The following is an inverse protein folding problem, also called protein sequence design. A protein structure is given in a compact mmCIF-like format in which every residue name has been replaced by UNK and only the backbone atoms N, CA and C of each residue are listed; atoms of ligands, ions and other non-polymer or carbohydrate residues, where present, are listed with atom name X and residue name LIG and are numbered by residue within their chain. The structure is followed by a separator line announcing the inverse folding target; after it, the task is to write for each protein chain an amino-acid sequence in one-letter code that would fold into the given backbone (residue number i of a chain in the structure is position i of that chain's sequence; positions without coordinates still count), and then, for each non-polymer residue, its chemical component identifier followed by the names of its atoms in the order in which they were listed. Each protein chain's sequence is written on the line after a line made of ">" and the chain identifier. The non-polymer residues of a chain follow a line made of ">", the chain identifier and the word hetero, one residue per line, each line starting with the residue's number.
data_IF_826340025010
#
_entry.id   IF_826340025010
#
_cell.length_a   1.000
_cell.length_b   1.000
_cell.length_c   1.000
_cell.angle_alpha   90.00
_cell.angle_beta   90.00
_cell.angle_gamma   90.00
#
_symmetry.space_group_name_H-M   'P 1'
#
loop_
_entity.id
_entity.type
_entity.pdbx_description
1 polymer ?
#
# COMPACT_ATOMS: atom_id res chain seq x y z
N UNK A 1 22.06 -6.49 -26.12
CA UNK A 1 21.53 -6.63 -27.58
C UNK A 1 19.98 -7.21 -27.21
N UNK A 2 19.57 -6.64 -28.62
CA UNK A 2 17.91 -6.56 -28.80
C UNK A 2 17.87 -8.25 -29.35
N UNK A 3 16.70 -8.75 -28.67
CA UNK A 3 16.22 -10.15 -28.40
C UNK A 3 14.96 -10.48 -29.26
N UNK A 4 14.54 -11.55 -29.84
CA UNK A 4 13.30 -12.12 -30.57
C UNK A 4 12.97 -13.40 -29.66
N UNK A 5 11.66 -13.07 -28.72
CA UNK A 5 11.28 -14.19 -28.59
C UNK A 5 10.62 -15.08 -29.85
N UNK A 6 10.34 -16.58 -29.49
CA UNK A 6 8.97 -17.29 -30.25
C UNK A 6 8.47 -18.38 -29.27
N UNK A 7 7.28 -17.97 -29.38
CA UNK A 7 6.80 -18.94 -28.16
C UNK A 7 5.57 -19.88 -29.32
N UNK A 8 5.89 -21.01 -28.63
CA UNK A 8 4.97 -22.11 -29.13
C UNK A 8 3.82 -22.61 -28.21
N UNK A 9 2.12 -22.00 -28.31
CA UNK A 9 1.44 -22.31 -27.53
C UNK A 9 0.86 -23.36 -27.42
N UNK A 10 0.39 -24.47 -26.68
CA UNK A 10 -0.24 -25.76 -27.07
C UNK A 10 -1.80 -24.86 -27.50
N UNK A 11 -1.99 -26.00 -28.56
CA UNK A 11 -3.59 -26.29 -28.94
C UNK A 11 -4.15 -24.76 -29.67
N UNK A 12 -4.96 -24.34 -29.35
CA UNK A 12 -5.62 -23.31 -29.30
C UNK A 12 -5.26 -22.16 -28.63
N UNK A 13 -4.27 -22.30 -27.63
CA UNK A 13 -3.80 -20.80 -26.59
C UNK A 13 -3.22 -19.80 -27.39
N UNK A 14 -3.16 -18.83 -26.84
CA UNK A 14 -2.67 -17.71 -27.46
C UNK A 14 -1.81 -16.60 -26.41
N UNK A 15 -0.80 -15.74 -26.83
CA UNK A 15 -0.29 -15.07 -25.69
C UNK A 15 -0.58 -13.24 -25.93
N UNK A 16 -0.54 -13.03 -24.09
CA UNK A 16 -0.84 -11.17 -24.06
C UNK A 16 0.58 -11.35 -23.41
N UNK A 17 1.02 -10.42 -23.64
CA UNK A 17 2.50 -9.27 -23.31
C UNK A 17 2.62 -8.22 -23.58
N UNK A 18 3.36 -7.33 -22.84
CA UNK A 18 3.42 -5.91 -23.01
C UNK A 18 4.67 -6.52 -24.44
N UNK A 19 5.58 -7.28 -24.80
CA UNK A 19 6.10 -7.34 -25.81
C UNK A 19 5.95 -6.61 -27.34
N UNK A 20 6.58 -6.06 -28.14
CA UNK A 20 5.57 -5.53 -29.55
C UNK A 20 5.90 -7.11 -30.13
N UNK A 21 4.92 -7.30 -31.12
CA UNK A 21 5.16 -8.09 -32.26
C UNK A 21 5.98 -8.12 -33.20
N UNK A 22 6.80 -9.06 -33.83
CA UNK A 22 7.28 -9.38 -34.57
C UNK A 22 6.24 -8.92 -35.85
N UNK A 23 6.35 -7.86 -36.98
CA UNK A 23 5.64 -7.88 -38.33
C UNK A 23 5.88 -9.11 -38.55
N UNK A 24 4.50 -9.94 -39.51
CA UNK A 24 4.24 -10.97 -40.09
C UNK A 24 4.77 -12.04 -39.87
N UNK A 25 4.61 -12.25 -38.25
CA UNK A 25 5.38 -13.23 -37.18
C UNK A 25 4.16 -13.65 -36.56
N UNK A 26 3.58 -14.76 -36.92
CA UNK A 26 2.42 -15.23 -35.43
C UNK A 26 3.61 -15.43 -34.46
N UNK A 27 2.87 -15.51 -32.66
CA UNK A 27 3.61 -15.77 -31.52
C UNK A 27 5.21 -15.17 -31.84
N UNK A 28 5.48 -14.52 -32.20
CA UNK A 28 7.31 -13.38 -32.13
C UNK A 28 7.44 -12.35 -31.77
N UNK A 29 8.31 -12.11 -30.79
CA UNK A 29 8.02 -10.97 -30.13
C UNK A 29 9.23 -10.17 -30.32
N UNK A 30 9.29 -9.23 -29.99
CA UNK A 30 11.03 -8.15 -29.89
C UNK A 30 10.91 -7.56 -28.50
N UNK A 31 12.10 -7.62 -28.24
CA UNK A 31 12.34 -6.98 -26.86
C UNK A 31 13.62 -6.41 -27.17
N UNK A 32 14.15 -5.07 -27.26
CA UNK A 32 14.88 -4.01 -27.38
C UNK A 32 16.39 -4.52 -26.38
N UNK A 33 16.50 -5.02 -25.36
CA UNK A 33 17.23 -6.02 -24.40
C UNK A 33 17.06 -7.28 -23.70
N UNK A 34 17.70 -7.50 -23.01
CA UNK A 34 17.02 -8.44 -21.82
C UNK A 34 16.53 -8.33 -20.62
N UNK A 35 16.98 -6.95 -20.08
CA UNK A 35 15.97 -6.35 -19.03
C UNK A 35 14.79 -6.20 -19.51
N UNK A 36 14.22 -5.55 -20.39
CA UNK A 36 13.38 -5.54 -21.38
C UNK A 36 12.04 -6.59 -21.59
N UNK A 37 12.63 -7.94 -21.93
CA UNK A 37 12.22 -9.00 -21.63
C UNK A 37 12.02 -9.80 -20.65
N UNK A 38 12.74 -9.92 -19.60
CA UNK A 38 12.71 -10.43 -18.32
C UNK A 38 11.45 -9.54 -17.45
N UNK A 39 11.18 -7.95 -17.98
CA UNK A 39 10.56 -7.21 -17.51
C UNK A 39 8.72 -7.84 -17.80
N UNK A 40 8.75 -8.52 -19.16
CA UNK A 40 7.75 -8.72 -19.69
C UNK A 40 6.99 -9.94 -19.86
N UNK A 41 5.89 -10.05 -19.00
CA UNK A 41 5.35 -11.39 -18.64
C UNK A 41 4.64 -11.75 -19.89
N UNK A 42 4.41 -12.90 -19.90
CA UNK A 42 3.50 -13.94 -21.03
C UNK A 42 2.51 -14.45 -20.11
N UNK A 43 0.63 -14.25 -20.42
CA UNK A 43 0.34 -14.85 -20.55
C UNK A 43 -0.17 -15.98 -21.77
N UNK A 44 -0.55 -16.90 -21.25
CA UNK A 44 -0.40 -17.99 -22.48
C UNK A 44 -1.25 -18.84 -21.79
N UNK A 45 -2.53 -19.48 -22.48
CA UNK A 45 -3.38 -19.92 -22.27
C UNK A 45 -5.12 -19.51 -23.23
N UNK A 46 -5.79 -19.60 -22.56
CA UNK A 46 -7.35 -19.58 -23.39
C UNK A 46 -7.85 -18.20 -22.24
N UNK A 47 -7.14 -17.55 -21.69
CA UNK A 47 -7.28 -16.43 -21.42
C UNK A 47 -8.54 -14.94 -21.92
N UNK A 48 -9.19 -14.06 -21.64
CA UNK A 48 -10.29 -13.50 -22.73
C UNK A 48 -9.56 -12.13 -22.73
N UNK A 49 -9.28 -11.69 -23.92
CA UNK A 49 -8.98 -10.41 -23.94
C UNK A 49 -10.16 -9.61 -24.85
N UNK A 50 -9.62 -8.27 -23.73
CA UNK A 50 -10.47 -7.17 -24.09
C UNK A 50 -9.61 -5.97 -24.35
N UNK A 51 -10.04 -5.18 -25.54
CA UNK A 51 -9.48 -3.82 -25.59
C UNK A 51 -10.16 -1.88 -25.33
N UNK A 52 -9.35 -1.52 -25.08
CA UNK A 52 -10.00 -0.13 -24.93
C UNK A 52 -8.68 0.86 -25.53
N UNK A 53 -9.05 2.46 -25.98
CA UNK A 53 -8.04 2.94 -26.45
C UNK A 53 -8.10 4.58 -25.95
N UNK A 54 -6.93 5.08 -25.52
CA UNK A 54 -7.04 6.27 -24.77
C UNK A 54 -5.53 6.74 -25.46
N UNK A 55 -5.85 8.33 -25.90
CA UNK A 55 -5.00 8.94 -26.33
C UNK A 55 -3.82 8.27 -27.54
N UNK A 56 -4.62 7.63 -28.50
CA UNK A 56 -3.79 6.63 -29.83
C UNK A 56 -3.50 5.90 -28.90
N UNK A 57 -3.16 5.34 -27.91
CA UNK A 57 -2.39 4.63 -27.28
C UNK A 57 -3.85 2.83 -27.06
N UNK A 58 -3.57 1.76 -27.16
CA UNK A 58 -4.20 0.77 -26.78
C UNK A 58 -3.60 0.39 -25.51
N UNK A 59 -5.04 -0.19 -25.14
CA UNK A 59 -4.98 -1.12 -23.42
C UNK A 59 -5.42 -2.26 -23.98
N UNK A 60 -4.83 -3.30 -23.28
CA UNK A 60 -5.62 -4.70 -22.90
C UNK A 60 -5.76 -5.10 -21.61
N UNK A 61 -7.30 -5.48 -21.71
CA UNK A 61 -7.25 -6.31 -20.01
C UNK A 61 -7.25 -7.64 -20.87
N UNK A 62 -6.37 -8.28 -20.37
CA UNK A 62 -6.62 -10.22 -20.51
C UNK A 62 -6.57 -10.81 -19.05
N UNK A 63 -8.04 -11.41 -19.05
CA UNK A 63 -8.42 -12.16 -17.84
C UNK A 63 -8.44 -13.82 -18.13
N UNK A 64 -7.92 -14.37 -17.12
CA UNK A 64 -7.70 -15.74 -17.06
C UNK A 64 -8.72 -16.18 -15.82
N UNK A 65 -9.41 -16.92 -16.15
CA UNK A 65 -10.23 -17.61 -15.24
C UNK A 65 -12.11 -16.61 -15.24
N UNK A 66 -12.94 -17.05 -14.64
CA UNK A 66 -14.55 -17.15 -14.90
C UNK A 66 -14.81 -16.59 -13.26
N UNK A 67 -15.92 -15.57 -13.53
CA UNK A 67 -16.08 -14.61 -12.65
C UNK A 67 -17.97 -14.16 -12.25
N UNK A 68 -17.82 -13.43 -11.34
CA UNK A 68 -19.28 -12.43 -11.63
C UNK A 68 -18.91 -10.87 -12.11
N UNK A 69 -17.45 -10.80 -12.43
CA UNK A 69 -17.26 -9.45 -12.56
C UNK A 69 -18.02 -9.03 -14.38
N UNK A 70 -18.74 -8.01 -14.35
CA UNK A 70 -18.95 -7.40 -15.48
C UNK A 70 -17.48 -7.11 -16.36
N UNK A 71 -17.44 -7.30 -17.88
CA UNK A 71 -16.38 -6.82 -18.86
C UNK A 71 -16.43 -5.17 -19.11
N UNK A 72 -17.79 -4.77 -19.20
CA UNK A 72 -17.58 -2.98 -19.83
C UNK A 72 -17.51 -2.19 -18.13
N UNK A 73 -17.91 -2.65 -16.94
CA UNK A 73 -17.73 -2.01 -15.72
C UNK A 73 -16.06 -1.69 -15.74
N UNK A 74 -15.54 -3.13 -16.11
CA UNK A 74 -13.80 -3.10 -15.70
C UNK A 74 -13.50 -2.39 -16.37
N UNK A 75 -13.53 -2.38 -17.87
CA UNK A 75 -12.82 -1.29 -18.85
C UNK A 75 -13.07 -0.09 -18.17
N UNK A 76 -14.40 0.30 -18.33
CA UNK A 76 -14.67 1.97 -17.51
C UNK A 76 -13.49 2.15 -16.83
N UNK A 77 -13.24 1.56 -15.80
CA UNK A 77 -12.50 1.82 -14.70
C UNK A 77 -11.09 1.63 -14.99
N UNK A 78 -10.87 0.64 -15.71
CA UNK A 78 -9.41 1.03 -16.23
C UNK A 78 -8.63 2.19 -16.97
N UNK A 79 -10.04 2.63 -17.65
CA UNK A 79 -10.04 3.68 -18.74
C UNK A 79 -9.98 5.26 -17.69
N UNK A 80 -10.43 4.91 -16.49
CA UNK A 80 -10.47 6.07 -15.53
C UNK A 80 -9.14 6.10 -14.65
N UNK A 81 -8.58 4.85 -14.52
CA UNK A 81 -6.90 5.04 -14.11
C UNK A 81 -6.17 5.23 -14.62
N UNK A 82 -6.20 4.84 -16.48
CA UNK A 82 -5.01 5.28 -17.32
C UNK A 82 -5.72 7.06 -17.44
N UNK A 83 -6.50 7.28 -17.33
CA UNK A 83 -6.81 9.03 -17.80
C UNK A 83 -6.04 9.60 -16.54
N UNK A 84 -6.70 9.36 -15.55
CA UNK A 84 -6.04 9.71 -14.33
C UNK A 84 -5.07 10.17 -14.08
N UNK A 85 -3.83 8.83 -14.16
CA UNK A 85 -2.53 8.49 -14.27
C UNK A 85 -1.95 9.70 -15.55
N UNK A 86 -2.41 9.54 -16.16
CA UNK A 86 -2.55 10.58 -17.57
C UNK A 86 -2.55 12.20 -17.29
N UNK A 87 -3.50 12.45 -16.57
CA UNK A 87 -3.71 14.11 -16.18
C UNK A 87 -2.57 14.61 -15.24
N UNK A 88 -1.92 13.27 -13.82
CA UNK A 88 -0.67 13.37 -13.27
C UNK A 88 0.59 13.51 -14.09
N UNK A 89 0.73 12.57 -14.56
CA UNK A 89 2.05 12.34 -15.01
C UNK A 89 2.41 13.71 -16.16
N UNK A 90 1.58 13.78 -16.89
CA UNK A 90 1.32 14.54 -18.29
C UNK A 90 1.79 13.39 -19.87
N UNK A 91 1.91 12.12 -19.85
CA UNK A 91 2.39 11.78 -21.00
C UNK A 91 1.58 10.20 -20.51
N UNK A 92 2.17 9.19 -21.69
CA UNK A 92 2.18 7.60 -21.19
C UNK A 92 3.35 7.09 -21.97
N UNK A 93 4.29 6.05 -21.05
CA UNK A 93 5.67 6.10 -21.46
C UNK A 93 5.62 5.10 -21.82
N UNK A 94 4.62 4.50 -22.76
CA UNK A 94 4.76 2.67 -24.01
C UNK A 94 3.98 3.43 -24.99
N UNK A 95 3.61 2.01 -25.61
CA UNK A 95 3.20 2.04 -26.84
C UNK A 95 1.89 1.54 -26.94
N UNK A 96 1.69 0.63 -25.96
CA UNK A 96 0.22 -0.13 -25.70
C UNK A 96 0.88 -0.40 -24.06
N UNK A 97 -0.31 -0.76 -23.50
CA UNK A 97 -0.26 -1.55 -22.04
C UNK A 97 -1.27 -2.71 -21.93
N UNK A 98 -0.88 -3.60 -21.18
CA UNK A 98 -1.44 -5.16 -20.93
C UNK A 98 -1.72 -5.11 -19.33
N UNK A 99 -2.96 -5.19 -18.81
CA UNK A 99 -3.60 -5.63 -17.30
C UNK A 99 -4.04 -6.93 -17.91
N UNK A 100 -3.01 -8.18 -16.82
CA UNK A 100 -3.25 -9.32 -16.88
C UNK A 100 -3.22 -9.59 -15.69
N UNK A 101 -4.80 -10.21 -15.96
CA UNK A 101 -5.60 -10.68 -14.44
C UNK A 101 -5.78 -11.91 -14.16
N UNK A 102 -5.48 -12.84 -13.21
CA UNK A 102 -6.16 -13.95 -12.68
C UNK A 102 -7.28 -13.65 -12.03
N UNK A 103 -8.29 -14.46 -12.01
CA UNK A 103 -9.38 -14.71 -11.28
C UNK A 103 -9.57 -15.64 -10.47
N UNK A 104 -9.21 -16.34 -9.49
CA UNK A 104 -9.51 -17.56 -9.00
C UNK A 104 -9.46 -17.29 -7.32
N UNK A 105 -9.77 -18.50 -6.52
CA UNK A 105 -10.28 -18.45 -5.49
C UNK A 105 -8.38 -18.12 -4.50
N UNK A 106 -8.00 -17.12 -3.59
CA UNK A 106 -6.92 -17.11 -2.96
C UNK A 106 -6.15 -16.26 -3.58
N UNK A 107 -6.12 -16.08 -5.12
CA UNK A 107 -5.48 -14.65 -5.91
C UNK A 107 -5.83 -13.35 -5.25
N UNK A 108 -5.05 -12.86 -4.99
CA UNK A 108 -4.79 -11.15 -5.28
C UNK A 108 -3.31 -10.87 -4.92
N UNK A 109 -3.23 -9.27 -4.81
CA UNK A 109 -1.69 -8.82 -5.30
C UNK A 109 -1.38 -8.70 -6.28
N UNK A 110 -0.57 -7.85 -6.88
CA UNK A 110 0.03 -7.08 -8.59
C UNK A 110 1.33 -7.25 -8.34
N UNK A 111 1.66 -7.07 -9.40
CA UNK A 111 3.38 -6.79 -10.47
C UNK A 111 3.29 -6.26 -11.31
N UNK A 112 4.13 -4.99 -11.19
CA UNK A 112 4.26 -3.98 -12.36
C UNK A 112 5.47 -4.25 -12.99
N UNK A 113 5.04 -3.85 -13.95
CA UNK A 113 5.85 -4.18 -15.40
C UNK A 113 6.10 -3.18 -16.20
N UNK A 114 7.16 -2.15 -17.16
CA UNK A 114 7.19 -1.42 -17.80
C UNK A 114 6.14 -0.97 -19.01
N UNK A 115 5.34 -1.98 -19.09
CA UNK A 115 3.75 -1.81 -19.85
C UNK A 115 2.82 -3.00 -19.89
N UNK A 116 3.01 -3.06 -18.70
CA UNK A 116 2.17 -4.03 -17.70
C UNK A 116 2.03 -4.31 -16.55
N UNK A 117 0.79 -5.29 -16.29
CA UNK A 117 0.80 -5.61 -14.98
C UNK A 117 0.61 -7.29 -14.74
N UNK A 118 0.57 -7.55 -14.03
CA UNK A 118 -0.17 -9.01 -13.30
C UNK A 118 -0.93 -8.95 -12.26
N UNK A 119 -2.36 -9.40 -12.09
CA UNK A 119 -2.94 -8.80 -10.74
C UNK A 119 -3.97 -10.25 -10.08
N UNK A 120 -3.93 -10.66 -9.34
CA UNK A 120 -4.99 -11.40 -8.77
C UNK A 120 -6.43 -10.69 -7.84
N UNK A 121 -7.09 -11.71 -8.66
CA UNK A 121 -8.75 -11.21 -7.99
C UNK A 121 -10.10 -12.11 -7.85
N UNK A 122 -10.20 -12.12 -6.88
CA UNK A 122 -11.13 -12.93 -6.28
C UNK A 122 -12.90 -13.27 -7.39
N UNK A 123 -12.85 -14.42 -7.75
CA UNK A 123 -13.96 -14.65 -9.13
C UNK A 123 -15.29 -14.05 -8.35
N UNK A 124 -15.67 -13.99 -7.51
CA UNK A 124 -16.74 -13.42 -6.84
C UNK A 124 -17.15 -12.00 -6.01
N UNK A 125 -15.97 -11.45 -6.22
CA UNK A 125 -15.67 -10.27 -5.18
C UNK A 125 -16.69 -8.98 -5.90
N UNK A 126 -17.61 -9.18 -7.28
CA UNK A 126 -18.24 -8.35 -7.77
C UNK A 126 -19.47 -8.37 -7.63
N UNK A 127 -19.67 -8.42 -6.44
CA UNK A 127 -21.10 -8.28 -6.33
C UNK A 127 -21.97 -6.31 -5.93
N UNK A 128 -20.81 -5.60 -5.66
CA UNK A 128 -21.17 -4.17 -5.24
C UNK A 128 -20.05 -3.58 -5.55
N UNK A 129 -19.85 -2.44 -5.58
CA UNK A 129 -19.13 -1.85 -6.08
C UNK A 129 -17.65 -1.80 -5.30
N UNK A 130 -18.14 -2.06 -3.84
CA UNK A 130 -16.60 -2.16 -2.89
C UNK A 130 -15.73 -3.04 -3.57
N UNK A 131 -16.35 -4.23 -4.74
CA UNK A 131 -15.57 -5.20 -5.19
C UNK A 131 -14.59 -4.62 -6.41
N UNK A 132 -15.37 -3.87 -7.46
CA UNK A 132 -14.68 -2.97 -8.49
C UNK A 132 -13.94 -2.36 -7.90
N UNK A 133 -14.00 -1.19 -6.69
CA UNK A 133 -13.23 -0.46 -6.57
C UNK A 133 -11.86 -0.91 -5.47
N UNK A 134 -12.10 -2.30 -5.29
CA UNK A 134 -10.90 -3.22 -4.55
C UNK A 134 -9.63 -3.54 -5.98
N UNK A 135 -10.68 -3.87 -7.07
CA UNK A 135 -9.85 -4.29 -7.99
C UNK A 135 -9.35 -2.45 -8.98
N UNK A 136 -9.73 -1.78 -8.97
CA UNK A 136 -10.04 -0.45 -9.49
C UNK A 136 -8.70 0.06 -8.70
N UNK A 137 -8.54 0.31 -7.50
CA UNK A 137 -7.61 0.22 -6.48
C UNK A 137 -6.31 -0.49 -6.92
N UNK A 138 -6.21 -1.16 -6.90
CA UNK A 138 -4.87 -2.41 -7.09
C UNK A 138 -4.39 -2.16 -8.57
N UNK A 139 -5.48 -1.86 -9.60
CA UNK A 139 -4.96 -1.62 -10.91
C UNK A 139 -4.80 0.20 -11.03
N UNK A 140 -4.62 0.80 -10.02
CA UNK A 140 -4.32 2.17 -9.83
C UNK A 140 -2.82 2.06 -9.24
N UNK A 141 -2.27 0.98 -8.65
CA UNK A 141 -1.78 1.30 -7.72
C UNK A 141 -0.40 0.68 -8.47
N UNK A 142 -0.55 -0.53 -9.30
CA UNK A 142 0.41 -0.75 -10.58
C UNK A 142 0.16 -0.44 -11.45
N UNK A 143 -0.39 0.18 -12.08
CA UNK A 143 -0.51 1.25 -13.14
C UNK A 143 -0.14 2.51 -12.85
N UNK A 144 0.06 3.55 -12.01
CA UNK A 144 1.16 4.10 -10.94
C UNK A 144 2.50 4.02 -11.32
N UNK A 145 2.84 2.73 -10.67
CA UNK A 145 4.39 2.01 -11.18
C UNK A 145 4.72 1.91 -12.31
N UNK A 146 4.21 1.99 -13.63
CA UNK A 146 4.71 2.39 -15.03
C UNK A 146 5.66 3.64 -14.75
N UNK A 147 5.13 4.61 -14.60
CA UNK A 147 6.54 5.85 -13.88
C UNK A 147 7.19 5.33 -12.81
N UNK A 148 6.90 5.15 -11.35
CA UNK A 148 7.29 5.35 -10.33
C UNK A 148 6.77 3.49 -9.27
N UNK A 149 7.76 2.46 -10.35
CA UNK A 149 8.98 2.26 -10.45
C UNK A 149 9.92 2.46 -11.69
N UNK A 150 8.66 1.79 -13.09
CA UNK A 150 9.58 1.15 -13.92
C UNK A 150 10.15 2.24 -14.85
N UNK A 151 9.71 3.18 -14.96
CA UNK A 151 10.77 4.60 -15.24
C UNK A 151 11.77 5.33 -14.84
N UNK A 152 10.93 5.76 -13.73
CA UNK A 152 11.65 6.24 -12.08
C UNK A 152 12.20 5.38 -10.89
N UNK A 153 13.34 5.59 -11.22
CA UNK A 153 13.83 4.23 -10.53
C UNK A 153 15.02 4.78 -9.38
N UNK A 154 15.29 4.49 -8.17
CA UNK A 154 16.46 4.44 -6.94
C UNK A 154 17.49 3.98 -8.17
N UNK A 155 19.04 4.59 -7.63
CA UNK A 155 20.09 4.15 -8.13
C UNK A 155 20.70 2.50 -7.60
N UNK A 156 20.15 2.27 -6.32
CA UNK A 156 20.08 0.78 -6.22
C UNK A 156 20.07 0.15 -7.00
N UNK A 157 18.71 -0.06 -7.65
CA UNK A 157 18.48 -1.01 -8.48
C UNK A 157 18.42 -0.60 -10.08
N UNK A 158 19.23 0.40 -10.75
CA UNK A 158 19.12 0.53 -12.07
C UNK A 158 20.58 0.75 -12.59
N UNK A 159 21.46 -0.22 -13.20
CA UNK A 159 20.37 -0.91 -13.55
C UNK A 159 20.11 -2.24 -12.90
N UNK A 160 19.15 -3.44 -12.62
CA UNK A 160 19.01 -4.38 -12.14
C UNK A 160 20.47 -5.44 -12.34
N UNK A 161 20.81 -6.02 -10.95
CA UNK A 161 21.70 -7.16 -10.74
C UNK A 161 21.25 -8.62 -10.51
N UNK A 162 20.21 -9.26 -11.57
CA UNK A 162 19.96 -10.65 -11.18
C UNK A 162 20.87 -11.39 -10.73
N UNK A 163 22.21 -11.10 -10.47
CA UNK A 163 22.80 -12.09 -9.47
C UNK A 163 22.66 -11.94 -8.17
N UNK A 164 22.33 -11.26 -7.40
CA UNK A 164 22.29 -10.67 -6.33
C UNK A 164 20.79 -9.53 -5.73
N UNK A 165 21.18 -9.82 -4.63
CA UNK A 165 19.91 -8.53 -3.83
C UNK A 165 20.44 -7.14 -4.80
N UNK A 166 19.20 -6.12 -4.41
CA UNK A 166 19.44 -5.10 -5.12
C UNK A 166 19.15 -4.05 -4.18
N UNK A 167 19.69 -3.73 -3.03
CA UNK A 167 19.60 -3.02 -2.05
C UNK A 167 19.23 -1.38 -2.67
N UNK A 168 18.13 -0.42 -1.72
CA UNK A 168 17.60 0.54 -1.91
C UNK A 168 17.32 1.50 -0.39
N UNK A 169 18.21 2.62 -0.30
CA UNK A 169 17.53 2.69 1.10
C UNK A 169 15.98 4.26 0.79
N UNK A 170 15.46 3.52 -0.80
CA UNK A 170 14.37 4.69 -1.26
C UNK A 170 12.85 3.96 -1.46
N UNK A 171 13.08 2.38 -1.48
CA UNK A 171 11.79 1.99 -1.60
C UNK A 171 10.51 2.34 -1.24
N UNK A 172 10.59 2.79 -0.51
CA UNK A 172 9.35 3.65 0.08
C UNK A 172 9.01 4.49 -0.72
N UNK A 173 9.42 5.12 -1.43
CA UNK A 173 9.14 6.52 -2.59
C UNK A 173 8.49 5.29 -3.84
N UNK A 174 9.00 4.17 -3.96
CA UNK A 174 8.84 3.38 -5.04
C UNK A 174 7.50 2.91 -4.77
N UNK A 175 7.19 2.55 -3.52
CA UNK A 175 5.69 1.90 -2.39
C UNK A 175 5.04 2.58 -1.83
N UNK A 176 5.52 3.51 -0.96
CA UNK A 176 4.28 4.04 0.02
C UNK A 176 3.87 5.14 -0.07
N UNK A 177 5.01 5.90 -1.31
CA UNK A 177 4.33 6.63 -2.40
C UNK A 177 3.49 6.65 -3.06
N UNK A 178 3.61 5.44 -3.86
CA UNK A 178 2.34 4.83 -4.73
C UNK A 178 1.30 4.13 -3.71
N UNK A 179 1.33 3.69 -2.76
CA UNK A 179 0.07 3.67 -1.44
C UNK A 179 -0.79 5.07 -1.78
N UNK A 180 -0.10 5.53 -0.91
CA UNK A 180 -0.29 7.29 -0.94
C UNK A 180 -0.63 7.92 -1.95
N UNK A 181 -0.57 7.43 -3.33
CA UNK A 181 -1.12 8.23 -4.75
C UNK A 181 -2.13 7.27 -5.15
N UNK A 182 -2.01 6.24 -4.93
CA UNK A 182 -3.45 5.47 -4.89
C UNK A 182 -4.60 5.69 -4.07
N UNK A 183 -4.38 5.66 -3.29
CA UNK A 183 -6.04 6.61 -2.44
C UNK A 183 -6.08 7.76 -2.71
N UNK A 184 -5.01 9.07 -3.34
CA UNK A 184 -5.16 10.24 -3.63
C UNK A 184 -5.95 10.36 -5.25
N UNK A 185 -5.38 9.09 -6.41
CA UNK A 185 -5.56 8.99 -7.35
C UNK A 185 -7.07 8.32 -7.39
N UNK A 186 -7.19 7.85 -6.46
CA UNK A 186 -8.68 6.74 -6.01
C UNK A 186 -9.56 7.84 -6.23
N UNK A 187 -9.93 9.09 -5.18
CA UNK A 187 -10.23 10.20 -5.04
C UNK A 187 -10.25 11.02 -5.61
N UNK A 188 -9.40 11.27 -6.58
CA UNK A 188 -9.76 12.39 -7.72
C UNK A 188 -9.99 11.83 -8.86
N UNK A 189 -9.75 10.44 -9.36
CA UNK A 189 -10.82 10.16 -10.14
C UNK A 189 -12.29 9.57 -10.01
N UNK A 190 -12.73 9.99 -9.01
CA UNK A 190 -14.18 9.80 -8.44
C UNK A 190 -14.74 8.91 -8.31
N UNK A 191 -13.75 7.86 -7.83
CA UNK A 191 -13.64 6.59 -6.84
C UNK A 191 -14.12 6.28 -5.83
N UNK A 192 -13.76 7.07 -4.85
CA UNK A 192 -13.46 7.49 -3.16
C UNK A 192 -14.00 9.05 -2.58
N UNK A 193 -15.33 8.85 -2.06
CA UNK A 193 -15.81 9.86 -1.36
C UNK A 193 -14.79 10.36 -0.88
N UNK A 194 -15.13 11.64 -0.40
CA UNK A 194 -14.20 12.48 0.84
C UNK A 194 -14.31 11.90 2.16
N UNK A 195 -15.57 11.26 2.49
CA UNK A 195 -15.45 10.47 3.65
C UNK A 195 -14.70 9.51 3.55
N UNK A 196 -14.76 8.35 2.70
CA UNK A 196 -14.00 7.10 2.36
C UNK A 196 -12.72 7.72 2.79
N UNK A 197 -11.63 8.90 2.02
CA UNK A 197 -10.72 9.12 1.80
C UNK A 197 -10.61 9.47 3.83
N UNK A 198 -11.38 10.78 4.18
CA UNK A 198 -11.06 10.80 5.95
C UNK A 198 -11.19 9.41 6.84
N UNK A 199 -11.34 8.07 6.47
CA UNK A 199 -12.15 6.90 7.03
C UNK A 199 -10.78 6.31 7.16
N UNK A 200 -9.91 6.42 5.82
CA UNK A 200 -8.60 5.60 5.79
C UNK A 200 -7.71 6.33 6.42
N UNK A 201 -7.54 7.73 6.00
CA UNK A 201 -6.76 8.87 7.16
C UNK A 201 -6.80 7.96 8.62
N UNK A 202 -7.87 7.95 9.01
CA UNK A 202 -8.19 7.57 10.54
C UNK A 202 -7.30 6.14 10.86
N UNK A 203 -7.38 5.27 10.09
CA UNK A 203 -7.22 3.45 9.93
C UNK A 203 -5.56 3.86 10.18
N UNK A 204 -5.26 4.49 8.64
CA UNK A 204 -3.44 5.17 8.83
C UNK A 204 -3.24 5.19 10.31
N UNK A 205 -3.36 6.29 10.90
CA UNK A 205 -3.06 7.01 12.32
C UNK A 205 -3.12 6.15 13.01
N UNK A 206 -4.64 4.80 13.26
CA UNK A 206 -4.59 3.46 14.29
C UNK A 206 -3.51 2.94 13.94
N UNK A 207 -3.12 2.45 12.64
CA UNK A 207 -2.15 1.23 12.10
C UNK A 207 -1.09 1.59 12.63
N UNK A 208 -0.67 2.92 12.86
CA UNK A 208 0.93 3.12 13.10
C UNK A 208 1.19 3.24 14.76
N UNK A 209 0.06 3.73 15.08
CA UNK A 209 0.10 3.46 16.82
C UNK A 209 -0.18 1.94 17.41
N UNK A 210 -0.93 1.14 16.19
CA UNK A 210 -1.02 -0.37 17.32
C UNK A 210 0.41 -0.58 16.43
N UNK A 211 1.65 -0.13 16.41
CA UNK A 211 2.63 -0.57 15.42
C UNK A 211 4.57 -0.45 16.72
N UNK A 212 4.29 -1.66 17.20
CA UNK A 212 5.13 -0.92 18.00
C UNK A 212 7.15 -0.86 17.53
N UNK A 213 7.07 -1.64 16.34
CA UNK A 213 7.96 -1.42 16.03
C UNK A 213 8.47 -0.07 14.73
N UNK A 214 7.52 1.19 15.00
CA UNK A 214 7.98 2.21 14.23
C UNK A 214 9.08 3.19 15.64
N UNK A 215 8.91 2.75 16.39
CA UNK A 215 9.91 3.34 17.47
C UNK A 215 11.23 2.66 17.49
N UNK A 216 11.96 1.67 16.44
CA UNK A 216 12.73 0.71 16.64
C UNK A 216 13.87 0.64 14.71
N UNK A 217 12.49 1.09 13.78
CA UNK A 217 13.23 0.66 12.68
C UNK A 217 12.68 2.28 11.97
N UNK A 218 13.62 2.70 11.17
CA UNK A 218 13.66 3.93 10.46
C UNK A 218 12.85 3.49 9.15
N UNK A 219 12.55 4.59 8.13
CA UNK A 219 11.73 4.20 6.98
C UNK A 219 12.97 4.25 5.99
N UNK A 220 13.91 4.34 6.18
CA UNK A 220 14.97 4.19 5.42
C UNK A 220 15.55 2.72 5.66
N UNK A 221 15.82 2.50 6.55
CA UNK A 221 16.22 1.57 7.06
C UNK A 221 14.92 0.31 6.83
N UNK A 222 13.92 0.18 6.73
CA UNK A 222 12.93 -0.99 6.55
C UNK A 222 13.08 -1.06 4.70
N UNK A 223 13.30 0.28 3.79
CA UNK A 223 13.64 -0.26 2.48
C UNK A 223 15.10 -0.61 2.17
N UNK A 224 16.37 -0.44 2.96
CA UNK A 224 17.31 -1.33 2.57
C UNK A 224 17.13 -2.61 2.86
N UNK A 225 16.28 -2.85 4.50
CA UNK A 225 16.44 -4.24 4.69
C UNK A 225 14.86 -5.22 4.05
N UNK A 226 14.65 -4.70 2.94
CA UNK A 226 13.51 -5.56 2.23
C UNK A 226 13.92 -6.85 1.94
N UNK A 227 14.90 -6.86 1.42
CA UNK A 227 15.30 -8.31 0.82
C UNK A 227 15.32 -9.28 2.10
N UNK A 228 15.58 -8.96 3.33
CA UNK A 228 15.92 -9.98 4.84
C UNK A 228 14.67 -9.86 5.68
N UNK A 229 14.44 -8.79 6.08
CA UNK A 229 13.43 -8.62 6.92
C UNK A 229 11.69 -8.68 6.30
N UNK A 230 11.93 -7.64 5.49
CA UNK A 230 10.38 -7.34 4.87
C UNK A 230 9.29 -8.44 3.72
N UNK A 231 10.67 -9.34 2.91
CA UNK A 231 9.83 -10.27 2.26
C UNK A 231 10.14 -11.66 3.53
N UNK A 232 10.66 -12.07 4.38
CA UNK A 232 11.11 -13.03 5.42
C UNK A 232 10.82 -12.98 6.80
N UNK A 233 9.28 -12.11 6.93
CA UNK A 233 8.75 -11.70 8.04
C UNK A 233 9.01 -12.61 9.47
N UNK A 234 9.21 -12.30 10.19
CA UNK A 234 9.51 -13.11 11.83
C UNK A 234 8.23 -12.36 12.76
N UNK A 235 8.19 -13.95 13.26
CA UNK A 235 7.18 -13.72 14.20
C UNK A 235 7.00 -12.41 15.44
N UNK A 236 8.24 -11.20 15.31
CA UNK A 236 8.17 -10.44 16.03
C UNK A 236 8.23 -9.15 15.09
N UNK A 237 8.12 -9.41 13.39
CA UNK A 237 8.36 -8.46 12.99
C UNK A 237 7.56 -6.82 12.98
N UNK A 238 6.09 -6.98 13.95
CA UNK A 238 5.50 -5.86 14.30
C UNK A 238 6.13 -5.39 15.47
N UNK A 239 6.76 -5.92 16.20
CA UNK A 239 7.60 -5.73 17.37
C UNK A 239 8.71 -4.43 17.24
N UNK A 240 9.28 -5.03 15.89
CA UNK A 240 11.04 -4.31 15.58
C UNK A 240 11.02 -3.64 14.64
N UNK A 241 10.17 -4.03 13.37
CA UNK A 241 9.76 -3.62 12.01
C UNK A 241 8.81 -2.35 11.96
N UNK A 242 8.96 -1.74 10.71
CA UNK A 242 8.15 -1.20 10.04
C UNK A 242 7.88 -1.57 8.39
N UNK A 243 6.73 -1.26 8.07
CA UNK A 243 6.23 -1.77 6.33
C UNK A 243 6.70 -0.25 5.42
N UNK A 244 7.63 -0.38 4.84
CA UNK A 244 7.89 0.78 3.62
C UNK A 244 6.92 1.32 2.35
N UNK A 245 5.60 0.21 2.84
CA UNK A 245 4.25 0.89 2.23
C UNK A 245 3.45 1.30 3.52
N UNK A 246 3.28 1.05 4.76
CA UNK A 246 2.38 1.56 5.36
C UNK A 246 2.77 3.02 5.98
N UNK A 247 4.28 3.26 6.43
CA UNK A 247 5.00 4.22 6.69
C UNK A 247 5.31 5.02 5.58
N UNK A 248 5.93 4.18 5.18
CA UNK A 248 5.91 5.20 3.26
C UNK A 248 4.92 6.29 3.08
N UNK A 249 3.67 5.35 3.19
CA UNK A 249 2.28 6.13 2.87
C UNK A 249 1.68 7.56 3.66
N UNK A 250 2.07 6.87 4.82
CA UNK A 250 2.08 7.81 5.83
C UNK A 250 3.27 9.37 5.60
N UNK A 251 4.42 8.74 5.77
CA UNK A 251 5.18 9.64 5.72
C UNK A 251 5.48 11.03 4.09
N UNK A 252 4.77 9.54 3.52
CA UNK A 252 4.68 10.68 1.61
C UNK A 252 3.31 11.86 2.03
N UNK A 253 2.42 11.53 2.66
CA UNK A 253 0.97 12.14 3.07
C UNK A 253 1.59 13.44 3.78
N UNK A 254 2.26 13.53 4.91
CA UNK A 254 2.89 14.17 5.90
C UNK A 254 3.89 15.50 4.87
N UNK A 255 4.46 14.90 3.52
CA UNK A 255 5.69 15.02 3.06
C UNK A 255 5.00 16.12 2.20
N UNK A 256 3.92 16.35 1.47
CA UNK A 256 2.70 16.47 0.51
C UNK A 256 1.84 17.66 1.48
N UNK A 257 1.51 17.30 2.51
CA UNK A 257 1.05 18.58 3.11
C UNK A 257 2.22 19.64 3.73
N UNK A 258 3.38 19.21 4.01
CA UNK A 258 4.46 20.07 4.83
C UNK A 258 4.75 20.97 3.27
N UNK A 259 5.04 20.39 1.97
CA UNK A 259 5.26 21.06 0.85
C UNK A 259 4.33 22.37 0.95
N UNK A 260 2.84 22.07 0.71
CA UNK A 260 1.79 22.80 0.10
C UNK A 260 2.01 23.74 1.71
N UNK A 261 2.20 23.83 2.89
CA UNK A 261 1.96 25.04 3.45
C UNK A 261 3.27 25.71 3.38
N UNK A 262 4.23 25.27 3.58
CA UNK A 262 5.64 25.81 3.51
C UNK A 262 5.09 26.84 1.94
N UNK A 263 5.12 26.51 0.97
CA UNK A 263 4.66 27.17 -0.40
C UNK A 263 3.44 28.05 -0.66
N UNK A 264 2.71 28.03 0.01
CA UNK A 264 1.92 28.69 0.51
C UNK A 264 0.87 27.48 -1.04
N UNK A 265 1.07 26.72 -1.08
CA UNK A 265 0.13 25.65 -2.02
C UNK A 265 0.95 26.12 -3.55
N UNK A 266 1.86 26.66 -3.80
CA UNK A 266 2.62 26.63 -4.36
C UNK A 266 3.48 25.29 -5.02
N UNK A 267 3.89 24.39 -4.27
CA UNK A 267 4.37 23.15 -4.27
C UNK A 267 3.33 22.35 -4.08
N UNK A 268 3.71 20.92 -4.47
CA UNK A 268 3.03 20.04 -3.99
C UNK A 268 4.20 18.42 -4.26
N UNK A 269 3.80 17.27 -3.47
CA UNK A 269 4.41 16.25 -3.77
C UNK A 269 4.74 15.49 -5.29
N UNK A 270 2.85 16.03 -5.76
CA UNK A 270 2.71 16.25 -7.37
C UNK A 270 3.74 16.65 -7.63
N UNK A 271 4.32 17.48 -8.16
CA UNK A 271 5.61 18.17 -8.15
C UNK A 271 6.93 17.71 -8.79
N UNK A 272 6.97 17.41 -7.13
CA UNK A 272 8.25 16.67 -6.42
C UNK A 272 8.25 15.78 -7.77
N UNK A 273 7.33 14.37 -7.77
CA UNK A 273 7.38 13.35 -8.36
C UNK A 273 7.42 13.70 -9.97
N UNK A 274 6.72 14.83 -10.60
CA UNK A 274 7.08 14.76 -11.76
C UNK A 274 8.51 15.06 -12.28
N UNK A 275 9.42 16.60 -11.58
CA UNK A 275 10.19 16.78 -11.41
C UNK A 275 10.96 15.31 -11.19
N UNK A 276 11.11 14.55 -10.21
CA UNK A 276 11.94 13.64 -10.02
C UNK A 276 11.75 12.53 -11.57
N UNK A 277 10.75 12.60 -12.27
CA UNK A 277 10.81 11.43 -13.31
C UNK A 277 11.38 12.30 -14.22
N UNK A 278 11.36 13.63 -14.71
CA UNK A 278 12.15 14.54 -15.86
C UNK A 278 13.41 14.56 -15.61
N UNK A 279 14.19 14.28 -13.96
CA UNK A 279 15.43 14.81 -13.86
C UNK A 279 16.05 13.40 -14.05
N UNK A 280 15.44 12.26 -13.79
CA UNK A 280 16.14 10.63 -13.62
C UNK A 280 15.39 9.70 -14.13
N UNK A 281 15.58 9.82 -16.00
CA UNK A 281 14.87 9.20 -16.93
C UNK A 281 15.52 7.73 -16.68
N UNK A 282 15.07 6.82 -16.86
CA UNK A 282 15.24 5.62 -17.19
C UNK A 282 16.69 4.87 -17.17
N UNK A 283 17.05 5.51 -18.58
CA UNK A 283 18.46 5.46 -19.22
C UNK A 283 19.68 5.95 -18.72
N UNK A 284 19.43 6.89 -17.42
CA UNK A 284 20.14 7.68 -16.57
C UNK A 284 20.87 6.60 -15.42
N UNK A 285 21.08 7.33 -14.11
CA UNK A 285 22.13 6.14 -13.47
C UNK A 285 20.83 6.32 -11.87
N UNK A 286 19.45 6.09 -11.87
CA UNK A 286 18.61 6.16 -11.08
C UNK A 286 19.09 7.47 -9.66
N UNK A 287 18.14 7.93 -9.06
CA UNK A 287 18.13 9.13 -8.14
C UNK A 287 18.60 8.34 -6.89
N UNK A 288 19.61 9.21 -5.60
CA UNK A 288 19.84 9.12 -4.66
C UNK A 288 18.80 9.54 -3.85
N UNK A 289 18.76 9.14 -2.31
CA UNK A 289 17.93 9.62 -1.40
C UNK A 289 18.07 11.50 -1.42
N UNK A 290 19.17 12.09 -1.40
CA UNK A 290 19.90 13.12 -1.28
C UNK A 290 18.90 13.74 -2.38
N UNK A 291 18.84 13.20 -3.60
CA UNK A 291 18.58 13.63 -4.96
C UNK A 291 17.12 13.71 -4.46
N UNK A 292 16.31 13.13 -4.14
CA UNK A 292 14.79 13.27 -3.74
C UNK A 292 14.70 14.11 -2.77
N UNK A 293 15.57 14.31 -1.81
CA UNK A 293 15.76 15.56 -0.86
C UNK A 293 15.89 17.24 -1.27
N UNK A 294 16.73 16.89 -2.39
CA UNK A 294 17.12 18.31 -3.15
C UNK A 294 15.92 18.83 -3.95
N UNK A 295 15.00 18.01 -4.49
CA UNK A 295 13.85 18.66 -5.25
C UNK A 295 12.76 18.27 -4.39
N UNK A 296 12.57 17.87 -3.43
CA UNK A 296 11.82 18.44 -2.05
C UNK A 296 11.97 19.87 -1.71
N UNK A 297 13.55 20.28 -1.33
CA UNK A 297 13.71 21.48 -0.64
C UNK A 297 13.55 22.42 -1.87
N UNK A 298 13.58 22.33 -3.28
CA UNK A 298 13.46 23.18 -4.79
C UNK A 298 12.10 23.68 -4.28
N UNK A 299 11.18 22.30 -4.37
CA UNK A 299 9.87 22.64 -4.26
C UNK A 299 9.02 23.04 -3.42
N UNK A 300 9.54 23.05 -1.87
CA UNK A 300 9.07 23.12 -1.05
C UNK A 300 9.48 24.62 -0.11
N UNK A 301 10.26 25.11 -0.85
CA UNK A 301 11.04 26.70 -0.41
C UNK A 301 11.60 26.67 0.81
N UNK A 302 13.05 25.69 0.80
CA UNK A 302 13.57 25.88 2.01
C UNK A 302 13.68 23.99 2.47
N UNK A 303 15.18 24.08 3.44
CA UNK A 303 15.51 22.76 3.77
C UNK A 303 14.60 22.14 4.31
N UNK A 304 14.21 20.72 4.17
CA UNK A 304 13.56 19.23 4.93
C UNK A 304 14.67 18.56 5.68
N UNK A 305 15.29 19.56 5.86
CA UNK A 305 16.19 18.04 6.54
C UNK A 305 15.90 17.23 7.98
N UNK A 306 15.49 18.86 8.72
CA UNK A 306 14.74 18.28 10.05
C UNK A 306 13.41 17.07 9.90
N UNK A 307 12.81 17.10 8.73
CA UNK A 307 11.02 16.28 8.60
C UNK A 307 12.34 15.02 8.17
N UNK A 308 13.40 14.92 7.09
CA UNK A 308 13.74 14.42 6.56
C UNK A 308 14.85 13.03 8.00
N UNK A 309 15.16 13.82 8.64
CA UNK A 309 15.96 13.25 9.96
C UNK A 309 15.12 12.52 10.80
N UNK A 310 13.98 13.09 10.76
CA UNK A 310 13.04 12.73 12.13
C UNK A 310 12.45 11.60 11.50
N UNK A 311 11.42 11.46 10.15
CA UNK A 311 10.49 10.46 9.81
C UNK A 311 10.96 10.00 8.56
N UNK A 312 12.15 10.25 8.17
CA UNK A 312 12.70 9.34 6.95
C UNK A 312 13.91 8.17 8.21
N UNK A 313 15.15 9.09 7.95
CA UNK A 313 15.93 8.22 8.97
C UNK A 313 15.91 8.18 10.01
N UNK A 314 14.72 8.51 10.83
CA UNK A 314 14.88 8.21 12.06
C UNK A 314 13.60 7.78 12.59
N UNK A 315 13.18 7.91 13.79
CA UNK A 315 12.11 6.98 14.41
C UNK A 315 11.10 7.97 15.24
N UNK A 316 11.35 9.08 15.25
CA UNK A 316 10.38 10.16 16.00
C UNK A 316 8.84 9.68 15.65
N UNK A 317 8.22 9.94 16.65
CA UNK A 317 6.58 9.35 16.36
C UNK A 317 5.92 10.55 15.79
N UNK A 318 5.17 10.07 14.94
CA UNK A 318 4.60 11.46 13.37
C UNK A 318 3.08 11.97 14.50
N UNK A 319 3.37 13.09 13.99
CA UNK A 319 2.34 14.26 14.70
C UNK A 319 1.60 14.49 13.44
N UNK A 320 0.91 13.66 13.00
CA UNK A 320 -0.54 13.57 11.92
C UNK A 320 -1.23 14.55 12.28
N UNK A 321 -1.73 15.21 13.46
CA UNK A 321 -2.96 16.04 13.94
C UNK A 321 -2.14 17.13 13.00
N UNK A 322 -0.74 18.39 13.59
CA UNK A 322 0.27 18.73 12.89
C UNK A 322 -0.65 19.40 11.59
N UNK A 323 -0.01 17.99 10.70
CA UNK A 323 0.00 18.07 9.29
C UNK A 323 -1.31 17.87 8.60
N UNK A 324 -2.59 16.87 9.41
CA UNK A 324 -3.61 17.28 8.21
C UNK A 324 -4.51 18.54 8.97
N UNK A 325 -3.82 19.45 10.32
CA UNK A 325 -4.31 20.60 10.26
C UNK A 325 -3.67 21.35 8.96
N UNK A 326 -3.01 21.51 8.30
CA UNK A 326 -2.23 22.18 7.05
C UNK A 326 -3.39 22.29 5.63
N UNK A 327 -4.52 21.18 5.73
CA UNK A 327 -5.47 21.08 5.02
C UNK A 327 -6.26 21.30 5.51
N UNK A 328 -6.57 21.91 7.03
CA UNK A 328 -7.84 21.92 7.71
C UNK A 328 -8.54 20.93 8.13
N UNK A 329 -7.75 20.03 8.14
CA UNK A 329 -8.11 18.81 8.92
C UNK A 329 -7.82 18.51 10.54
N UNK A 330 -8.78 17.99 11.05
CA UNK A 330 -8.77 17.45 12.53
C UNK A 330 -8.64 15.85 12.82
N UNK A 331 -7.71 15.28 13.97
CA UNK A 331 -7.73 14.02 14.47
C UNK A 331 -8.21 14.06 15.35
N UNK A 332 -9.52 13.09 16.10
CA UNK A 332 -10.16 13.15 16.79
C UNK A 332 -10.11 11.96 17.36
N UNK A 333 -9.39 11.88 18.62
CA UNK A 333 -9.30 10.91 19.20
C UNK A 333 -10.50 10.29 20.32
N UNK A 334 -10.86 9.33 20.41
CA UNK A 334 -12.36 8.83 20.90
C UNK A 334 -11.65 7.79 21.78
N UNK A 335 -11.04 7.71 23.70
CA UNK A 335 -10.67 6.49 24.01
C UNK A 335 -12.30 5.57 24.57
N UNK A 336 -12.46 4.45 24.49
CA UNK A 336 -13.35 3.88 24.50
C UNK A 336 -14.05 3.54 26.06
N UNK A 337 -15.42 4.03 26.30
CA UNK A 337 -16.13 3.95 27.73
C UNK A 337 -17.40 2.94 27.72
N UNK A 338 -17.28 1.94 28.53
CA UNK A 338 -15.64 1.71 29.35
C UNK A 338 -14.73 1.40 28.64
N UNK A 339 -13.56 1.05 29.03
CA UNK A 339 -12.72 1.20 28.83
C UNK A 339 -12.47 -0.67 27.74
N UNK A 340 -12.10 -0.93 26.76
CA UNK A 340 -11.92 -1.83 25.88
C UNK A 340 -10.63 -2.82 26.59
N UNK A 341 -10.91 -4.04 27.72
CA UNK A 341 -9.53 -4.55 27.53
C UNK A 341 -8.96 -5.58 26.56
N UNK A 342 -7.78 -5.48 26.74
CA UNK A 342 -6.84 -5.61 25.94
C UNK A 342 -6.04 -6.83 26.29
N UNK A 343 -5.32 -7.56 25.44
CA UNK A 343 -4.48 -8.81 25.46
C UNK A 343 -3.29 -8.85 25.06
N UNK A 344 -3.32 -8.59 23.57
CA UNK A 344 -2.01 -7.84 22.56
C UNK A 344 -1.89 -8.99 22.46
N UNK A 345 -2.38 -10.22 21.39
CA UNK A 345 -2.14 -11.17 20.70
C UNK A 345 -3.33 -10.71 19.30
N UNK A 346 -2.47 -11.76 18.53
CA UNK A 346 -3.61 -11.64 17.43
C UNK A 346 -3.76 -13.37 16.96
N UNK A 347 -4.72 -14.04 16.49
CA UNK A 347 -4.73 -15.46 16.15
C UNK A 347 -5.47 -15.93 15.02
N UNK A 348 -4.89 -16.97 14.61
CA UNK A 348 -5.75 -17.50 13.32
C UNK A 348 -6.45 -19.13 13.51
N UNK A 349 -6.92 -19.88 12.99
CA UNK A 349 -7.46 -20.99 13.10
C UNK A 349 -6.46 -21.18 11.99
N UNK A 350 -5.91 -22.92 12.69
CA UNK A 350 -5.45 -23.73 11.60
C UNK A 350 -5.19 -24.98 12.14
N UNK A 351 -5.70 -26.04 10.99
CA UNK A 351 -6.36 -27.06 11.46
C UNK A 351 -6.80 -27.37 12.63
N UNK A 352 -8.10 -26.76 12.96
CA UNK A 352 -9.29 -26.63 14.24
C UNK A 352 -8.50 -26.43 15.71
N UNK A 353 -6.91 -25.92 15.22
CA UNK A 353 -6.76 -25.08 16.63
C UNK A 353 -6.53 -23.83 15.85
N UNK A 354 -6.43 -23.17 17.46
CA UNK A 354 -6.71 -21.71 17.73
C UNK A 354 -4.69 -21.21 18.10
N UNK A 355 -4.53 -20.92 17.06
CA UNK A 355 -2.56 -20.56 17.08
C UNK A 355 -2.46 -19.25 17.33
N UNK A 356 -1.92 -18.79 18.44
CA UNK A 356 -1.09 -17.14 18.60
C UNK A 356 -0.23 -16.93 17.24
N UNK A 357 -0.53 -16.08 16.36
CA UNK A 357 0.42 -15.55 15.36
C UNK A 357 1.42 -14.64 15.60
N UNK A 358 1.12 -13.51 16.74
CA UNK A 358 1.59 -12.40 16.84
C UNK A 358 0.93 -12.18 18.62
N UNK A 359 2.26 -11.59 19.37
CA UNK A 359 2.24 -11.08 20.96
C UNK A 359 2.78 -9.86 20.91
N UNK A 360 2.19 -8.28 21.05
CA UNK A 360 2.57 -6.88 21.35
C UNK A 360 3.47 -6.71 22.34
N UNK A 361 4.77 -6.32 21.95
CA UNK A 361 5.54 -6.10 23.04
C UNK A 361 4.91 -5.03 24.06
N UNK A 362 5.53 -5.28 25.15
CA UNK A 362 4.72 -4.77 26.14
C UNK A 362 3.28 -4.88 26.93
N UNK A 363 2.37 -5.62 25.70
CA UNK A 363 1.14 -6.03 26.14
C UNK A 363 1.11 -6.65 27.17
N UNK A 364 -0.35 -7.13 28.00
CA UNK A 364 -0.44 -8.39 28.72
C UNK A 364 0.22 -9.34 28.41
N UNK A 365 0.02 -9.76 27.33
CA UNK A 365 0.27 -11.33 26.99
C UNK A 365 1.21 -11.13 26.76
N UNK A 366 2.43 -10.34 26.55
CA UNK A 366 3.57 -10.50 26.29
C UNK A 366 4.58 -10.28 27.49
N UNK A 367 3.76 -9.93 28.76
CA UNK A 367 4.71 -9.30 30.08
C UNK A 367 3.85 -10.84 30.60
N UNK A 368 2.84 -11.79 30.41
CA UNK A 368 2.30 -13.00 30.98
C UNK A 368 3.34 -13.82 30.58
N UNK A 369 4.26 -13.58 28.93
CA UNK A 369 4.73 -14.86 28.77
C UNK A 369 4.24 -15.89 28.09
N UNK A 370 3.09 -15.48 27.29
CA UNK A 370 2.27 -16.21 25.90
C UNK A 370 3.51 -15.62 24.51
N UNK A 371 3.40 -16.81 23.69
CA UNK A 371 4.24 -16.56 22.76
C UNK A 371 3.77 -17.41 21.32
N UNK A 372 4.10 -17.11 20.28
CA UNK A 372 4.04 -16.86 18.71
C UNK A 372 4.15 -18.74 18.85
N UNK A 373 3.41 -18.92 18.26
CA UNK A 373 3.25 -20.51 18.22
C UNK A 373 2.20 -21.00 18.73
N UNK A 374 1.65 -20.48 20.03
CA UNK A 374 1.06 -21.30 21.11
C UNK A 374 -0.30 -21.77 20.77
N UNK A 375 -0.71 -22.63 20.72
CA UNK A 375 -1.49 -22.60 20.72
C UNK A 375 -3.33 -22.40 21.98
N UNK A 376 -3.40 -21.67 21.83
CA UNK A 376 -4.65 -21.41 22.60
C UNK A 376 -5.74 -22.12 22.55
N UNK A 377 -5.74 -22.79 24.46
CA UNK A 377 -6.98 -23.63 24.20
C UNK A 377 -8.36 -23.07 25.32
N UNK A 378 -8.26 -22.31 26.45
CA UNK A 378 -9.58 -22.26 26.94
C UNK A 378 -8.83 -20.81 27.45
N UNK A 379 -9.69 -19.79 27.79
CA UNK A 379 -9.92 -18.84 28.53
C UNK A 379 -11.16 -19.04 29.51
N UNK A 380 -10.86 -18.75 30.88
CA UNK A 380 -11.37 -19.30 32.28
C UNK A 380 -12.03 -20.64 32.17
N UNK A 381 -11.07 -21.70 31.81
CA UNK A 381 -11.35 -23.29 31.33
C UNK A 381 -12.78 -23.46 30.30
N UNK A 382 -12.97 -22.00 29.76
CA UNK A 382 -14.10 -22.23 28.67
C UNK A 382 -13.31 -22.41 27.36
N UNK A 383 -13.36 -23.47 26.32
CA UNK A 383 -13.03 -23.23 24.99
C UNK A 383 -13.21 -21.89 24.72
N UNK A 384 -11.85 -21.20 23.82
CA UNK A 384 -12.01 -20.51 22.89
C UNK A 384 -11.79 -20.31 21.40
N UNK A 385 -12.32 -19.81 19.96
CA UNK A 385 -12.07 -20.12 19.08
C UNK A 385 -11.45 -18.77 18.39
N UNK A 386 -10.64 -18.55 17.34
CA UNK A 386 -10.33 -17.36 17.25
C UNK A 386 -10.91 -16.40 16.76
N UNK A 387 -11.83 -16.16 15.94
CA UNK A 387 -13.30 -15.44 15.67
C UNK A 387 -14.06 -15.14 16.71
N UNK A 388 -13.79 -15.47 18.15
CA UNK A 388 -14.57 -15.71 19.61
C UNK A 388 -13.75 -14.64 20.30
N UNK A 389 -12.54 -14.25 20.32
CA UNK A 389 -11.34 -13.84 21.31
C UNK A 389 -11.92 -12.80 21.73
N UNK A 390 -12.36 -12.00 20.91
CA UNK A 390 -12.67 -10.34 21.03
C UNK A 390 -14.01 -10.11 22.16
N UNK A 391 -14.87 -11.00 21.10
CA UNK A 391 -16.20 -11.31 22.20
C UNK A 391 -15.72 -11.24 23.20
N UNK A 392 -15.47 -12.86 24.01
CA UNK A 392 -15.17 -13.40 24.64
C UNK A 392 -14.24 -12.59 26.22
N UNK A 393 -13.08 -11.78 25.38
CA UNK A 393 -12.38 -10.85 26.48
C UNK A 393 -12.95 -9.51 26.47
N UNK A 394 -14.58 -9.07 25.93
CA UNK A 394 -15.38 -8.15 26.06
C UNK A 394 -16.12 -8.43 27.40
N UNK A 395 -16.46 -9.16 27.83
CA UNK A 395 -16.70 -10.00 29.11
C UNK A 395 -16.48 -9.75 30.27
N UNK A 396 -14.91 -8.98 30.25
CA UNK A 396 -14.11 -8.79 31.37
C UNK A 396 -13.52 -6.76 31.37
N UNK A 397 -13.27 -6.49 32.25
CA UNK A 397 -12.54 -5.28 32.28
C UNK A 397 -11.23 -4.61 32.56
N UNK A 398 -10.67 -3.89 31.70
CA UNK A 398 -9.27 -3.59 32.06
C UNK A 398 -8.93 -3.69 33.61
N UNK A 399 -7.52 -4.38 33.83
CA UNK A 399 -7.29 -4.93 35.22
C UNK A 399 -8.09 -5.71 35.87
N UNK A 400 -8.57 -6.25 35.31
CA UNK A 400 -9.30 -7.89 35.30
C UNK A 400 -8.17 -8.96 35.41
N UNK A 401 -7.94 -9.96 36.08
CA UNK A 401 -6.75 -10.93 36.13
C UNK A 401 -7.22 -12.06 35.24
N UNK A 402 -7.37 -12.91 34.43
CA UNK A 402 -7.84 -14.05 33.32
C UNK A 402 -6.95 -15.19 33.32
N UNK A 403 -7.54 -16.06 33.10
CA UNK A 403 -6.46 -17.54 33.07
C UNK A 403 -6.74 -17.89 31.82
N UNK A 404 -5.64 -18.11 30.95
CA UNK A 404 -5.27 -18.57 29.80
C UNK A 404 -4.77 -19.77 30.24
N UNK A 405 -4.93 -20.86 28.70
CA UNK A 405 -4.82 -22.59 29.52
C UNK A 405 -4.20 -22.43 27.47
N UNK A 406 -2.84 -23.11 27.49
CA UNK A 406 -2.32 -23.19 26.19
C UNK A 406 -1.57 -24.25 26.10
N UNK A 407 -1.53 -24.72 24.72
CA UNK A 407 -0.57 -25.98 24.60
C UNK A 407 0.93 -25.09 24.06
N UNK A 408 2.04 -25.22 24.41
CA UNK A 408 3.48 -25.23 24.12
C UNK A 408 4.41 -26.59 24.05
N UNK A 409 4.96 -26.36 22.22
CA UNK A 409 5.80 -27.88 22.19
C UNK A 409 5.03 -29.12 23.10
N UNK A 410 3.37 -29.15 23.25
CA UNK A 410 2.52 -30.17 23.93
C UNK A 410 2.72 -30.59 24.98
N UNK A 411 3.18 -29.20 25.67
CA UNK A 411 3.10 -28.70 26.96
C UNK A 411 2.15 -28.23 27.46
N UNK A 412 0.98 -28.52 28.00
CA UNK A 412 0.11 -27.95 28.93
C UNK A 412 0.64 -26.69 29.90
N UNK A 413 0.22 -25.25 29.59
CA UNK A 413 0.55 -24.74 30.04
C UNK A 413 -0.87 -23.59 30.72
N UNK A 414 -0.69 -22.60 32.18
CA UNK A 414 -1.29 -21.96 32.30
C UNK A 414 -0.73 -20.56 32.61
N UNK A 415 -1.65 -19.50 32.20
CA UNK A 415 -1.24 -18.20 32.21
C UNK A 415 -2.03 -16.81 33.38
N UNK A 416 -1.78 -16.39 34.29
CA UNK A 416 -2.55 -15.30 34.77
C UNK A 416 -1.94 -14.36 33.83
N UNK A 417 -2.97 -13.39 33.22
CA UNK A 417 -2.73 -12.30 32.42
C UNK A 417 -3.88 -11.24 32.86
N UNK A 418 -3.21 -10.53 33.65
CA UNK A 418 -3.57 -9.13 33.91
C UNK A 418 -4.21 -8.19 32.83
N UNK A 419 -5.44 -7.97 32.30
CA UNK A 419 -5.64 -7.58 31.47
C UNK A 419 -6.01 -6.13 31.51
N UNK A 420 -5.01 -4.77 30.45
CA UNK A 420 -4.61 -3.34 30.37
C UNK A 420 -5.97 -3.09 29.63
N UNK A 421 -5.95 -1.62 29.99
CA UNK A 421 -7.35 -0.90 28.71
C UNK A 421 -6.29 -0.88 27.35
N UNK A 422 -7.01 -0.96 26.19
CA UNK A 422 -6.77 -0.64 25.12
C UNK A 422 -5.70 0.48 24.65
N UNK A 423 -4.62 1.10 24.53
CA UNK A 423 -3.75 1.95 24.75
C UNK A 423 -4.20 2.97 23.34
N UNK A 424 -4.26 2.36 22.29
CA UNK A 424 -5.03 3.10 20.95
C UNK A 424 -6.40 3.64 20.92
N UNK A 425 -6.14 4.96 20.97
CA UNK A 425 -8.12 4.87 20.71
C UNK A 425 -8.22 4.59 19.16
N UNK A 426 -10.15 4.95 19.62
CA UNK A 426 -10.61 5.04 18.10
C UNK A 426 -10.25 6.46 17.55
N UNK A 427 -9.21 6.58 16.26
CA UNK A 427 -9.37 7.33 15.76
C UNK A 427 -10.05 7.68 14.59
N UNK A 428 -10.58 9.16 13.93
CA UNK A 428 -11.61 10.15 13.37
C UNK A 428 -10.99 11.37 12.88
N UNK A 429 -11.33 11.29 11.32
CA UNK A 429 -10.30 12.74 10.96
C UNK A 429 -11.90 13.06 10.09
N UNK A 430 -11.42 14.90 10.36
CA UNK A 430 -12.87 15.41 10.22
C UNK A 430 -12.19 17.26 9.61
N UNK A 431 -13.06 17.57 9.16
CA UNK A 431 -13.11 19.10 9.04
C UNK A 431 -13.30 20.42 10.11
N UNK A 432 -12.21 20.95 10.01
CA UNK A 432 -12.39 21.75 10.98
C UNK A 432 -13.69 23.17 10.77
N UNK A 433 -13.75 23.31 12.39
CA UNK A 433 -15.30 24.44 11.80
C UNK A 433 -14.62 25.30 10.86
N UNK A 434 -13.47 26.44 11.76
CA UNK A 434 -13.03 27.43 10.91
C UNK A 434 -11.63 26.96 10.36
N UNK A 435 -11.68 26.74 9.12
CA UNK A 435 -10.53 26.55 7.95
C UNK A 435 -9.89 28.03 7.54
N UNK A 436 -8.63 28.54 7.16
CA UNK A 436 -8.28 29.36 7.34
C UNK A 436 -8.51 28.90 5.90
N UNK A 437 -8.48 30.19 4.95
CA UNK A 437 -8.13 30.26 3.41
C UNK A 437 -7.20 29.46 2.81
N UNK A 438 -6.01 29.36 3.40
CA UNK A 438 -4.55 28.88 2.81
C UNK A 438 -5.21 27.12 3.25
N UNK A 439 -5.82 26.55 4.66
CA UNK A 439 -6.48 25.42 4.79
C UNK A 439 -7.27 24.85 3.78
N UNK A 440 -8.00 25.82 3.01
CA UNK A 440 -9.37 25.11 2.09
C UNK A 440 -8.74 24.86 0.64
N UNK A 441 -7.50 26.06 0.76
CA UNK A 441 -6.85 25.55 -1.07
C UNK A 441 -6.17 24.70 -0.61
N UNK A 442 -5.06 24.37 -0.18
CA UNK A 442 -4.37 23.21 0.35
C UNK A 442 -5.33 21.88 0.09
N UNK A 443 -6.53 21.93 0.69
CA UNK A 443 -7.71 20.63 0.74
C UNK A 443 -8.33 20.60 -0.46
N UNK A 444 -8.14 21.93 -1.19
CA UNK A 444 -9.07 21.47 -2.51
C UNK A 444 -8.40 21.05 -3.94
N UNK A 445 -6.91 21.29 -3.48
CA UNK A 445 -6.10 21.25 -4.65
C UNK A 445 -5.53 19.51 -4.15
N UNK A 446 -5.52 19.58 -3.52
CA UNK A 446 -4.74 17.99 -2.55
C UNK A 446 -5.81 17.48 -2.45
N UNK A 447 -7.22 16.83 -2.14
CA UNK A 447 -7.87 16.13 -2.75
C UNK A 447 -8.96 16.23 -3.75
N UNK A 448 -8.70 16.98 -4.64
CA UNK A 448 -9.23 17.80 -5.70
C UNK A 448 -11.33 17.65 -5.36
N UNK A 449 -11.63 18.26 -4.44
CA UNK A 449 -12.57 18.40 -3.90
C UNK A 449 -13.03 19.25 -3.34
N UNK A 450 -14.26 20.21 -3.27
CA UNK A 450 -14.39 21.38 -3.05
C UNK A 450 -14.79 21.49 -1.27
N UNK A 451 -14.06 22.69 -0.66
CA UNK A 451 -14.10 22.43 0.58
C UNK A 451 -15.92 22.41 0.84
N UNK A 452 -16.16 21.48 2.46
CA UNK A 452 -17.43 21.43 2.36
C UNK A 452 -18.02 22.83 3.08
N UNK A 453 -19.50 22.98 2.97
CA UNK A 453 -19.87 24.53 3.20
C UNK A 453 -20.27 24.39 4.79
N UNK A 454 -20.51 25.14 5.44
CA UNK A 454 -20.59 24.82 6.90
C UNK A 454 -22.34 23.67 7.64
N UNK A 455 -22.95 23.86 6.54
CA UNK A 455 -24.27 22.87 6.69
C UNK A 455 -23.54 21.37 5.77
N UNK A 456 -22.65 20.91 5.83
CA UNK A 456 -22.29 19.80 5.23
C UNK A 456 -20.89 19.17 5.99
N UNK A 457 -20.53 20.55 6.90
CA UNK A 457 -19.49 19.81 7.98
C UNK A 457 -19.68 19.19 9.44
#
# INVERSE_FOLDING_TARGET
>A
QPLTLHVKPYGDWHVSTGLDRVAGKTNHFHAPSFDYLADCPLEIGNQQDFEFEFEGKKHYLSIFGEGNWEKDKLLERLRKVVESNFKFWGDLPYQHYTFMVHSAPGMGGGTEHINSTIMGINPFGFRADTGYDRFTSLSMHEFFHTWNVKQLRPAGINPYDFTKENYSPSFWISEGTTDYYTMLLMRRAGFYSVNRVLGELGNMIRNDRQRPGRKVQSLEESSFDAWVKFWKQSENGQNREVSYYDKGGDVSLLLDLEIRQRSENRGSLDRVMREMYKRFPLNGPGFSPEDFQKVVEEVGEGSFEEFFSMYIRGTAEIDFAKFLDYAGLEVQERQSNPAKPWLGIATREREGQTMITAVIAGSPAYEAGLNVGDELVTLEGYRVRSNQLTDRLSDFKAEDTIRLTVFRAEQLREFQVKLQAEEVPEVTVKHRDHPTELQKRIYEDWLGAEWPGDEEK
#
